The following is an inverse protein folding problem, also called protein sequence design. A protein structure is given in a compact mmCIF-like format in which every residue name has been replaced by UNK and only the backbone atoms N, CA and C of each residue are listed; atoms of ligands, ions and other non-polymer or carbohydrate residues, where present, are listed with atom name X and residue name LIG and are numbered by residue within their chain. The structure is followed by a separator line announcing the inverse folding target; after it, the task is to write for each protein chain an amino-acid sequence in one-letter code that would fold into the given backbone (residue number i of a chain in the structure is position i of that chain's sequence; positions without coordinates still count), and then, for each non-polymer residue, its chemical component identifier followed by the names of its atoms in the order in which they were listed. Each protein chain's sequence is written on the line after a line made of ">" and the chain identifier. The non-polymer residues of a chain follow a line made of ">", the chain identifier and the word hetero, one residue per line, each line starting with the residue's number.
data_IF_927896481191
#
_entry.id   IF_927896481191
#
_cell.length_a   1.000
_cell.length_b   1.000
_cell.length_c   1.000
_cell.angle_alpha   90.00
_cell.angle_beta   90.00
_cell.angle_gamma   90.00
#
_symmetry.space_group_name_H-M   'P 1'
#
loop_
_entity.id
_entity.type
_entity.pdbx_description
1 polymer ?
#
# COMPACT_ATOMS: atom_id res chain seq x y z
N UNK A 1 6.82 -3.89 18.84
CA UNK A 1 5.71 -3.39 17.82
C UNK A 1 4.28 -3.45 17.97
N UNK A 2 3.66 -3.70 19.53
CA UNK A 2 2.75 -3.80 20.10
C UNK A 2 1.82 -2.46 19.86
N UNK A 3 3.36 -1.85 20.81
CA UNK A 3 2.93 0.02 21.21
C UNK A 3 2.22 0.34 19.55
N UNK A 4 2.98 0.10 18.79
CA UNK A 4 2.44 0.84 17.40
C UNK A 4 1.52 0.35 16.72
N UNK A 5 1.38 -0.76 16.50
CA UNK A 5 0.14 -1.63 16.39
C UNK A 5 -1.22 -0.72 17.07
N UNK A 6 -0.75 -0.84 18.18
CA UNK A 6 -2.09 0.04 19.02
C UNK A 6 -2.48 1.22 18.83
N UNK A 7 -1.10 2.05 18.52
CA UNK A 7 -1.11 3.34 18.62
C UNK A 7 -1.76 4.07 17.29
N UNK A 8 -1.07 3.48 16.31
CA UNK A 8 -1.64 3.43 14.92
C UNK A 8 -3.52 2.75 14.17
N UNK A 9 -3.54 1.85 15.37
CA UNK A 9 -5.01 0.98 14.76
C UNK A 9 -4.47 -0.16 13.97
N UNK A 10 -3.47 -0.66 13.90
CA UNK A 10 -2.82 -1.77 13.39
C UNK A 10 -3.36 -2.90 13.13
N UNK A 11 -3.58 -4.06 11.93
CA UNK A 11 -4.14 -5.22 12.16
C UNK A 11 -2.72 -5.95 12.62
N UNK A 12 -2.53 -7.21 13.92
CA UNK A 12 -1.59 -7.65 13.70
C UNK A 12 -0.76 -8.29 12.93
N UNK A 13 -1.97 -8.89 12.07
CA UNK A 13 -1.37 -9.44 10.55
C UNK A 13 -0.17 -8.44 9.58
N UNK A 14 -0.53 -7.37 9.94
CA UNK A 14 0.22 -6.24 9.14
C UNK A 14 1.74 -6.02 9.71
N UNK A 15 1.64 -5.80 10.88
CA UNK A 15 2.63 -5.40 12.02
C UNK A 15 4.01 -6.66 11.93
N UNK A 16 2.97 -7.99 11.38
CA UNK A 16 3.88 -9.19 10.98
C UNK A 16 4.78 -9.10 10.11
N UNK A 17 4.29 -8.57 8.80
CA UNK A 17 4.10 -8.41 7.88
C UNK A 17 5.14 -7.18 7.01
N UNK A 18 5.24 -6.53 8.20
CA UNK A 18 5.97 -4.98 8.14
C UNK A 18 7.43 -5.72 8.95
N UNK A 19 7.25 -6.73 9.60
CA UNK A 19 8.79 -6.52 10.55
C UNK A 19 9.58 -7.93 9.48
N UNK A 20 8.76 -8.64 8.66
CA UNK A 20 9.47 -9.60 7.91
C UNK A 20 9.84 -8.79 6.65
N UNK A 21 9.15 -7.65 5.62
CA UNK A 21 9.36 -7.37 4.71
C UNK A 21 10.14 -6.13 4.68
N UNK A 22 10.16 -5.21 6.11
CA UNK A 22 10.67 -3.95 5.78
C UNK A 22 12.56 -4.49 6.38
N UNK A 23 13.56 -3.60 5.87
CA UNK A 23 14.90 -3.31 5.98
C UNK A 23 15.17 -2.14 5.99
N UNK A 24 16.75 -1.90 6.23
CA UNK A 24 17.30 -0.81 6.23
C UNK A 24 17.44 0.34 4.81
N UNK A 25 17.72 -0.68 3.70
CA UNK A 25 17.92 -0.20 2.54
C UNK A 25 16.35 -0.56 1.45
N UNK A 26 15.07 -0.60 2.09
CA UNK A 26 14.34 -0.94 1.30
C UNK A 26 13.68 0.59 0.10
N UNK A 27 13.57 -0.03 -0.89
CA UNK A 27 12.79 1.04 -1.74
C UNK A 27 11.85 1.62 -2.06
N UNK A 28 11.14 2.63 -2.60
CA UNK A 28 10.11 2.82 -3.07
C UNK A 28 9.00 2.06 -3.42
N UNK A 29 9.81 1.15 -4.66
CA UNK A 29 8.60 0.22 -5.03
C UNK A 29 8.24 -1.00 -3.83
N UNK A 30 9.30 -1.35 -3.01
CA UNK A 30 9.21 -2.57 -2.17
C UNK A 30 8.09 -1.70 -0.92
N UNK A 31 8.90 -0.57 -0.28
CA UNK A 31 7.61 0.22 0.76
C UNK A 31 6.01 0.29 0.28
N UNK A 32 5.61 0.13 -0.99
CA UNK A 32 4.64 0.41 -1.62
C UNK A 32 3.68 -1.10 -1.64
N UNK A 33 4.76 -2.18 -2.05
CA UNK A 33 4.69 -3.44 -1.64
C UNK A 33 4.02 -3.89 -0.61
N UNK A 34 5.12 -3.65 0.79
CA UNK A 34 4.66 -3.90 2.08
C UNK A 34 3.64 -3.08 2.49
N UNK A 35 3.50 -1.81 2.26
CA UNK A 35 2.12 -1.12 2.60
C UNK A 35 0.67 -1.86 1.47
N UNK A 36 0.94 -2.32 0.77
CA UNK A 36 -0.59 -2.87 -0.42
C UNK A 36 -0.56 -4.35 -0.03
N UNK A 37 0.57 -4.75 1.18
CA UNK A 37 0.30 -6.33 1.59
C UNK A 37 -0.26 -6.28 3.44
N UNK A 38 -0.72 -5.43 3.67
CA UNK A 38 -1.39 -5.37 4.84
C UNK A 38 -2.52 -5.80 5.02
N UNK A 39 -2.93 -6.45 5.83
CA UNK A 39 -4.15 -7.32 6.27
C UNK A 39 -5.28 -6.42 5.94
N UNK A 40 -5.36 -5.03 6.41
CA UNK A 40 -6.78 -4.62 6.29
C UNK A 40 -7.21 -4.54 5.09
N UNK A 41 -6.01 -4.70 3.75
CA UNK A 41 -6.37 -4.69 2.57
C UNK A 41 -7.43 -6.42 2.55
N UNK A 42 -7.14 -7.04 2.75
CA UNK A 42 -7.73 -8.75 2.67
C UNK A 42 -9.06 -8.77 1.83
N UNK A 43 -9.93 -7.91 2.37
CA UNK A 43 -10.82 -7.91 1.38
C UNK A 43 -11.01 -7.23 -0.04
N UNK A 44 -10.04 -6.41 -0.35
CA UNK A 44 -10.05 -6.02 -1.43
C UNK A 44 -9.53 -7.15 -2.61
N UNK A 45 -10.53 -6.80 -3.66
CA UNK A 45 -10.02 -8.10 -4.55
C UNK A 45 -10.10 -7.88 -5.99
N UNK A 46 -9.60 -8.03 -7.04
CA UNK A 46 -9.62 -8.18 -8.43
C UNK A 46 -10.66 -8.30 -8.99
N UNK A 47 -12.10 -7.53 -9.30
CA UNK A 47 -12.91 -7.92 -10.23
C UNK A 47 -12.65 -7.70 -11.74
N UNK A 48 -13.10 -8.91 -12.75
CA UNK A 48 -12.85 -9.20 -14.30
C UNK A 48 -13.47 -8.00 -14.95
N UNK A 49 -14.68 -6.85 -14.58
CA UNK A 49 -15.11 -5.80 -15.06
C UNK A 49 -13.83 -4.65 -15.12
N UNK A 50 -13.37 -4.56 -13.96
CA UNK A 50 -12.40 -3.59 -13.46
C UNK A 50 -11.14 -3.86 -13.92
N UNK A 51 -10.18 -5.10 -14.57
CA UNK A 51 -8.85 -5.54 -15.07
C UNK A 51 -8.74 -4.41 -16.44
N UNK A 52 -9.69 -3.94 -17.21
CA UNK A 52 -8.58 -3.26 -18.26
C UNK A 52 -8.36 -1.87 -17.42
N UNK A 53 -9.01 -1.46 -16.99
CA UNK A 53 -8.83 0.29 -16.36
C UNK A 53 -7.49 0.14 -15.51
N UNK A 54 -7.31 -1.26 -14.64
CA UNK A 54 -6.18 -1.39 -13.76
C UNK A 54 -4.77 -1.57 -14.79
N UNK A 55 -4.92 -2.34 -15.51
CA UNK A 55 -4.21 -2.72 -16.91
C UNK A 55 -3.65 -1.64 -17.17
N UNK A 56 -4.29 -0.23 -17.41
CA UNK A 56 -4.21 1.24 -18.31
C UNK A 56 -3.72 2.04 -16.93
N UNK A 57 -4.22 1.92 -15.83
CA UNK A 57 -3.31 2.64 -14.34
C UNK A 57 -2.23 1.95 -14.18
N UNK A 58 -1.69 0.90 -14.36
CA UNK A 58 -0.33 0.44 -14.16
C UNK A 58 0.41 0.85 -15.19
N UNK A 59 -0.09 1.69 -16.67
CA UNK A 59 0.98 1.83 -17.00
C UNK A 59 1.72 3.07 -16.91
N UNK A 60 0.74 3.86 -16.04
CA UNK A 60 0.73 5.35 -15.77
C UNK A 60 1.34 5.88 -14.22
N UNK A 61 1.40 4.78 -13.40
CA UNK A 61 1.74 5.25 -11.78
C UNK A 61 2.94 5.48 -12.31
N UNK A 62 3.63 6.23 -11.31
CA UNK A 62 4.87 6.81 -11.27
C UNK A 62 6.05 5.65 -10.65
N UNK A 63 5.80 4.49 -9.71
CA UNK A 63 6.37 3.61 -9.49
C UNK A 63 5.78 2.04 -9.84
N UNK A 64 7.13 1.57 -10.56
CA UNK A 64 6.51 0.43 -10.92
C UNK A 64 6.12 -0.40 -10.22
N UNK A 65 5.07 -1.32 -10.21
CA UNK A 65 4.31 -2.41 -10.21
C UNK A 65 4.95 -3.67 -10.49
N UNK A 66 5.35 -4.69 -9.97
CA UNK A 66 5.82 -6.05 -10.24
C UNK A 66 4.38 -7.36 -10.72
N UNK A 67 3.53 -7.14 -9.22
CA UNK A 67 2.84 -7.87 -9.41
C UNK A 67 1.23 -8.00 -10.46
N UNK A 68 1.32 -9.23 -10.56
CA UNK A 68 0.38 -8.88 -11.85
C UNK A 68 -1.05 -8.13 -11.94
N UNK A 69 -1.91 -8.13 -12.59
CA UNK A 69 -2.82 -7.10 -12.65
C UNK A 69 -4.08 -7.82 -11.93
N UNK A 70 -4.66 -8.94 -11.79
CA UNK A 70 -5.20 -9.59 -11.16
C UNK A 70 -4.78 -9.70 -9.55
N UNK A 71 -3.21 -9.12 -9.13
CA UNK A 71 -3.20 -9.65 -7.58
C UNK A 71 -4.11 -8.56 -6.79
N UNK A 72 -4.73 -8.81 -5.68
CA UNK A 72 -4.77 -7.98 -4.98
C UNK A 72 -3.68 -6.63 -4.97
N UNK A 73 -2.63 -6.91 -4.25
CA UNK A 73 -1.30 -6.35 -3.90
C UNK A 73 -1.40 -5.40 -5.33
N UNK A 74 -1.35 -5.55 -6.43
CA UNK A 74 -1.15 -4.64 -7.70
C UNK A 74 -2.53 -3.37 -7.59
N UNK A 75 -3.51 -4.34 -7.15
CA UNK A 75 -4.52 -3.13 -7.11
C UNK A 75 -4.58 -2.09 -6.23
N UNK A 76 -4.70 -2.57 -4.73
CA UNK A 76 -3.87 -1.55 -3.54
C UNK A 76 -2.85 -0.78 -4.04
N UNK A 77 -1.76 -0.63 -4.87
CA UNK A 77 -0.52 0.07 -5.06
C UNK A 77 -1.13 0.39 -5.94
N UNK A 78 -1.79 0.35 -7.17
CA UNK A 78 -2.17 1.14 -8.37
C UNK A 78 -2.79 2.37 -7.55
N UNK A 79 -4.41 1.92 -7.04
CA UNK A 79 -5.02 2.98 -6.43
C UNK A 79 -4.67 3.96 -5.30
N UNK A 80 -3.02 3.48 -4.73
CA UNK A 80 -3.08 4.39 -4.04
C UNK A 80 -2.39 5.54 -4.47
N UNK A 81 -1.23 5.10 -6.04
CA UNK A 81 -0.44 5.91 -6.45
C UNK A 81 -1.21 6.64 -7.60
N UNK A 82 -2.75 6.14 -7.78
CA UNK A 82 -3.08 7.20 -8.48
C UNK A 82 -4.10 7.78 -7.92
N UNK A 83 -4.27 7.66 -6.53
CA UNK A 83 -4.99 8.69 -5.77
C UNK A 83 -3.81 9.89 -5.39
N UNK A 84 -2.64 9.22 -5.32
CA UNK A 84 -1.64 10.53 -5.36
C UNK A 84 -0.94 11.40 -6.64
N UNK A 85 -1.31 10.39 -7.70
CA UNK A 85 -0.42 11.37 -9.17
C UNK A 85 -2.01 11.86 -9.44
N UNK A 86 -3.39 12.15 -8.73
CA UNK A 86 -4.83 12.39 -10.10
C UNK A 86 -4.83 11.95 -10.49
N UNK A 87 -4.86 10.68 -10.81
CA UNK A 87 -5.03 9.88 -12.22
C UNK A 87 -6.96 9.75 -12.09
N UNK A 88 -7.56 10.25 -13.02
CA UNK A 88 -8.80 9.68 -13.49
C UNK A 88 -8.86 8.35 -13.49
N UNK A 89 -10.04 8.34 -12.41
CA UNK A 89 -11.36 6.46 -12.64
C UNK A 89 -12.43 6.21 -12.89
N UNK A 90 -12.58 6.20 -13.80
CA UNK A 90 -13.68 5.93 -14.68
C UNK A 90 -14.74 5.07 -13.91
N UNK A 91 -14.37 3.78 -13.27
CA UNK A 91 -15.28 2.85 -12.45
C UNK A 91 -15.46 3.31 -10.96
N UNK A 92 -17.10 3.11 -10.45
CA UNK A 92 -17.77 3.80 -9.76
C UNK A 92 -17.32 3.03 -8.28
N UNK A 93 -16.98 1.05 -8.96
CA UNK A 93 -16.75 0.58 -7.92
C UNK A 93 -14.90 0.83 -7.38
N UNK A 94 -13.99 0.97 -8.56
CA UNK A 94 -13.00 1.40 -8.19
C UNK A 94 -12.69 2.71 -7.45
N UNK A 95 -13.51 3.89 -7.19
CA UNK A 95 -13.31 4.79 -6.52
C UNK A 95 -13.82 4.45 -5.20
N UNK A 96 -14.62 3.31 -4.87
CA UNK A 96 -14.78 3.12 -3.85
C UNK A 96 -13.54 2.45 -2.80
N UNK A 97 -13.18 1.65 -3.61
CA UNK A 97 -12.11 0.75 -3.15
C UNK A 97 -10.11 1.87 -3.31
N UNK A 98 -10.21 2.83 -4.10
CA UNK A 98 -9.44 3.86 -3.63
C UNK A 98 -9.58 4.56 -2.34
N UNK A 99 -10.74 4.95 -2.04
CA UNK A 99 -11.28 5.94 -0.77
C UNK A 99 -10.98 5.05 0.63
N UNK A 100 -11.19 3.93 0.38
CA UNK A 100 -11.00 2.83 1.69
C UNK A 100 -9.65 2.32 1.63
N UNK A 101 -8.54 2.48 0.47
CA UNK A 101 -7.24 2.91 1.07
C UNK A 101 -6.42 3.70 1.18
N UNK A 102 -7.37 4.82 0.74
CA UNK A 102 -6.67 6.22 1.69
C UNK A 102 -7.10 6.90 2.58
N UNK A 103 -7.65 5.96 3.03
CA UNK A 103 -8.54 6.52 4.57
C UNK A 103 -6.88 5.70 5.86
N UNK A 104 -7.19 4.60 5.27
CA UNK A 104 -5.99 3.52 5.57
C UNK A 104 -4.35 3.81 5.67
N UNK A 105 -4.29 4.98 4.21
CA UNK A 105 -2.99 5.23 3.95
C UNK A 105 -2.26 5.92 5.24
N UNK A 106 -2.67 6.93 6.02
CA UNK A 106 -1.97 7.74 6.77
C UNK A 106 -1.78 6.96 7.73
N UNK A 107 -2.96 6.68 8.60
CA UNK A 107 -2.26 5.37 9.70
C UNK A 107 -0.96 4.30 9.07
N UNK A 108 -1.33 3.98 8.45
CA UNK A 108 -0.28 2.40 7.87
C UNK A 108 1.32 2.99 7.92
N UNK A 109 0.87 3.98 7.07
CA UNK A 109 2.43 4.80 6.21
C UNK A 109 2.88 5.48 8.05
N UNK A 110 2.09 5.87 8.83
CA UNK A 110 2.63 6.50 9.70
C UNK A 110 3.60 5.30 10.76
N UNK A 111 2.29 3.84 11.01
CA UNK A 111 3.29 2.74 11.68
C UNK A 111 4.41 2.57 11.14
N UNK A 112 4.67 2.37 9.39
CA UNK A 112 6.00 2.04 8.56
C UNK A 112 7.05 2.89 9.17
N UNK A 113 6.37 4.15 9.15
CA UNK A 113 7.72 5.22 9.71
C UNK A 113 8.12 5.15 11.11
N UNK A 114 7.46 4.94 12.01
CA UNK A 114 7.59 4.31 13.23
C UNK A 114 8.26 3.13 13.57
N UNK A 115 8.02 2.35 13.08
CA UNK A 115 8.95 0.67 12.78
C UNK A 115 10.53 1.58 12.10
N UNK A 116 10.22 2.02 11.18
CA UNK A 116 11.74 2.28 10.86
C UNK A 116 12.68 3.31 11.38
N UNK A 117 11.81 4.02 12.59
CA UNK A 117 12.35 5.07 13.11
C UNK A 117 13.22 4.96 14.10
N UNK A 118 12.30 3.42 14.98
CA UNK A 118 12.71 2.21 16.03
C UNK A 118 13.99 1.66 15.81
N UNK A 119 13.77 1.38 14.43
CA UNK A 119 14.85 0.70 14.04
C UNK A 119 16.16 1.03 13.34
N UNK A 120 16.40 2.20 13.79
CA UNK A 120 17.16 3.49 13.68
C UNK A 120 17.25 3.47 11.98
N UNK A 121 16.53 3.15 10.90
CA UNK A 121 16.62 2.72 9.50
C UNK A 121 16.41 4.00 8.79
N UNK A 122 17.32 5.23 8.47
CA UNK A 122 17.15 6.72 8.51
C UNK A 122 16.85 6.73 7.15
N UNK A 123 16.90 6.01 6.40
CA UNK A 123 16.96 6.01 4.91
C UNK A 123 15.84 5.56 4.52
N UNK A 124 14.85 4.18 4.95
CA UNK A 124 13.90 4.13 4.97
C UNK A 124 12.33 4.94 5.94
N UNK A 125 12.51 5.27 6.98
CA UNK A 125 12.04 6.23 7.48
C UNK A 125 12.12 7.62 6.96
N UNK A 126 13.02 8.01 5.81
CA UNK A 126 12.79 9.24 4.93
C UNK A 126 11.74 9.13 4.20
N UNK A 127 11.94 8.10 3.58
CA UNK A 127 10.79 7.32 2.50
C UNK A 127 9.29 6.67 3.10
N UNK A 128 9.11 6.41 3.88
CA UNK A 128 8.18 6.14 4.60
C UNK A 128 7.42 7.92 5.36
#
# INVERSE_FOLDING_TARGET
>A
MGRVAAQYYVDYRSMEAYQQHLHAAIGDMDLVRVFSSSAEFERVQVRMDEKPELARLLERVPIPIKEAVDEPVAKVAVLLQAYIARLKLDGFALGADMVYVTQSAARLFRALFEICLRKGWAQAARRA
#
